data_IF_263168292511
#
_entry.id   IF_263168292511
#
_cell.length_a   1.000
_cell.length_b   1.000
_cell.length_c   1.000
_cell.angle_alpha   90.00
_cell.angle_beta   90.00
_cell.angle_gamma   90.00
#
_symmetry.space_group_name_H-M   'P 1'
#
loop_
_entity.id
_entity.type
_entity.pdbx_description
1 polymer ?
#
# COMPACT_ATOMS: atom_id res chain seq x y z
N UNK A 1 13.51 4.14 -14.48
CA UNK A 1 14.45 4.21 -13.83
C UNK A 1 15.23 5.83 -13.16
N UNK A 2 15.49 5.43 -11.87
CA UNK A 2 16.22 7.03 -11.44
C UNK A 2 17.70 7.18 -11.53
N UNK A 3 18.30 8.26 -12.36
CA UNK A 3 19.15 8.72 -12.44
C UNK A 3 19.95 9.39 -11.57
N UNK A 4 21.18 8.71 -10.45
CA UNK A 4 21.56 9.47 -9.13
C UNK A 4 22.22 10.44 -9.20
N UNK A 5 22.16 11.67 -9.13
CA UNK A 5 22.67 12.66 -9.22
C UNK A 5 23.87 13.10 -8.82
N UNK A 6 23.80 13.04 -7.00
CA UNK A 6 24.70 13.36 -6.45
C UNK A 6 24.57 12.80 -4.64
N UNK A 7 25.32 12.81 -4.19
CA UNK A 7 25.17 12.35 -2.44
C UNK A 7 24.59 13.80 -1.71
N UNK A 8 23.50 13.53 -1.06
CA UNK A 8 22.79 14.31 0.06
C UNK A 8 23.56 15.27 0.33
N UNK A 9 23.29 16.68 0.34
CA UNK A 9 23.99 17.86 1.45
C UNK A 9 22.93 17.79 2.38
N UNK A 10 23.49 18.71 3.60
CA UNK A 10 23.02 19.06 4.72
C UNK A 10 21.64 19.83 4.48
N UNK A 11 21.43 20.76 3.50
CA UNK A 11 20.57 21.65 2.79
C UNK A 11 19.15 20.40 2.57
N UNK A 12 19.86 19.03 1.44
CA UNK A 12 18.52 18.15 1.22
C UNK A 12 17.99 17.56 2.44
N UNK A 13 19.21 17.27 3.09
CA UNK A 13 18.44 16.42 4.36
C UNK A 13 17.82 17.53 5.77
N UNK A 14 17.75 18.66 5.29
CA UNK A 14 17.21 19.53 6.33
C UNK A 14 15.70 19.63 5.34
N UNK A 15 15.50 20.00 4.62
CA UNK A 15 14.24 20.08 3.60
C UNK A 15 13.71 19.02 3.46
N UNK A 16 14.26 17.47 3.73
CA UNK A 16 13.61 16.29 3.93
C UNK A 16 12.96 16.32 5.16
N UNK A 17 13.56 16.54 5.64
CA UNK A 17 13.38 16.50 7.67
C UNK A 17 11.86 17.50 7.77
N UNK A 18 11.80 18.48 7.07
CA UNK A 18 10.84 19.73 7.36
C UNK A 18 9.46 18.71 6.45
N UNK A 19 9.81 18.09 5.27
CA UNK A 19 9.32 17.79 4.02
C UNK A 19 8.13 16.41 4.95
N UNK A 20 9.20 15.60 5.74
CA UNK A 20 8.65 14.36 6.13
C UNK A 20 7.44 15.12 7.62
N UNK A 21 8.10 16.08 8.19
CA UNK A 21 7.07 16.72 9.34
C UNK A 21 5.63 16.90 8.67
N UNK A 22 5.53 17.80 7.87
CA UNK A 22 4.60 18.46 7.02
C UNK A 22 3.71 16.88 6.60
N UNK A 23 4.27 16.42 5.91
CA UNK A 23 3.58 14.93 5.69
C UNK A 23 2.78 14.45 6.42
N UNK A 24 3.25 14.11 7.73
CA UNK A 24 2.78 13.92 9.13
C UNK A 24 1.80 14.43 9.31
N UNK A 25 1.53 15.77 9.54
CA UNK A 25 0.58 16.96 9.93
C UNK A 25 -0.27 16.50 8.96
N UNK A 26 -0.20 16.42 7.32
CA UNK A 26 -0.82 16.28 6.45
C UNK A 26 -1.64 15.16 6.30
N UNK A 27 -1.21 13.85 7.02
CA UNK A 27 -1.75 12.79 7.08
C UNK A 27 -2.58 12.71 7.82
N UNK A 28 -2.55 12.97 9.14
CA UNK A 28 -3.15 13.75 10.54
C UNK A 28 -4.60 14.42 10.32
N UNK A 29 -4.14 15.76 9.79
CA UNK A 29 -5.35 16.47 8.86
C UNK A 29 -6.57 15.80 8.18
N UNK A 30 -5.88 14.89 6.69
CA UNK A 30 -6.64 14.19 6.30
C UNK A 30 -7.17 13.08 6.50
N UNK A 31 -6.90 12.68 7.62
CA UNK A 31 -7.90 11.50 8.38
C UNK A 31 -9.00 12.02 8.85
N UNK A 32 -8.84 13.01 9.71
CA UNK A 32 -9.81 13.91 10.42
C UNK A 32 -10.85 14.37 9.18
N UNK A 33 -10.42 14.60 7.66
CA UNK A 33 -11.43 15.02 7.16
C UNK A 33 -12.33 14.54 6.49
N UNK A 34 -11.57 13.32 5.94
CA UNK A 34 -12.06 12.09 5.32
C UNK A 34 -13.05 12.03 6.60
N UNK A 35 -13.15 11.65 7.48
CA UNK A 35 -14.26 11.17 8.55
C UNK A 35 -15.45 11.97 8.72
N UNK A 36 -15.37 13.20 8.71
CA UNK A 36 -15.95 14.46 8.64
C UNK A 36 -17.10 14.70 7.20
N UNK A 37 -16.23 14.40 6.51
CA UNK A 37 -16.37 14.27 5.03
C UNK A 37 -17.53 13.03 4.59
N UNK A 38 -17.31 11.59 5.66
CA UNK A 38 -18.09 10.60 4.99
C UNK A 38 -17.30 9.89 3.49
N UNK A 39 -16.40 10.47 3.35
CA UNK A 39 -15.92 9.45 2.33
C UNK A 39 -15.37 8.23 2.66
N UNK A 40 -15.52 6.99 1.53
CA UNK A 40 -14.98 6.04 1.48
C UNK A 40 -13.49 5.85 1.46
N UNK A 41 -12.87 6.25 1.89
CA UNK A 41 -11.51 6.08 1.77
C UNK A 41 -10.29 5.95 2.35
N UNK A 42 -9.37 4.87 2.43
CA UNK A 42 -8.86 4.61 3.69
C UNK A 42 -7.35 5.79 3.31
N UNK A 43 -6.82 6.65 3.90
CA UNK A 43 -5.50 7.25 3.63
C UNK A 43 -4.41 5.91 3.80
N UNK A 44 -3.49 5.95 2.95
CA UNK A 44 -2.19 5.15 3.48
C UNK A 44 -0.91 5.97 3.84
N UNK A 45 -0.44 6.49 2.84
CA UNK A 45 0.67 7.81 3.33
C UNK A 45 0.23 8.84 2.33
N UNK A 46 1.45 10.01 3.14
CA UNK A 46 1.55 11.28 2.27
C UNK A 46 2.85 11.39 1.90
N UNK A 47 3.06 11.77 0.84
CA UNK A 47 4.67 12.31 0.72
C UNK A 47 4.69 13.45 -0.26
N UNK A 48 5.73 13.81 0.31
CA UNK A 48 6.01 15.31 -0.48
C UNK A 48 7.67 15.36 -0.89
N UNK A 49 7.76 15.49 -2.36
CA UNK A 49 9.19 14.80 -2.93
C UNK A 49 9.80 16.29 -2.78
N UNK A 50 10.91 15.70 -2.41
CA UNK A 50 12.32 17.03 -2.36
C UNK A 50 12.16 18.58 -3.01
N UNK A 51 11.54 18.37 -4.80
CA UNK A 51 11.54 19.04 -5.54
C UNK A 51 10.30 19.32 -6.17
N UNK A 52 9.58 20.22 -6.05
CA UNK A 52 8.43 21.21 -6.61
C UNK A 52 7.14 21.20 -5.13
N UNK A 53 6.39 21.76 -5.35
CA UNK A 53 5.25 22.02 -4.54
C UNK A 53 4.05 20.80 -4.36
N UNK A 54 4.12 19.72 -4.69
CA UNK A 54 3.31 18.67 -4.84
C UNK A 54 3.27 17.62 -4.04
N UNK A 55 1.99 17.43 -3.58
CA UNK A 55 2.06 16.46 -2.18
C UNK A 55 1.25 15.43 -2.61
N UNK A 56 1.70 13.86 -2.41
CA UNK A 56 1.40 12.89 -3.37
C UNK A 56 0.66 11.75 -1.89
N UNK A 57 -0.81 12.01 -1.98
CA UNK A 57 -1.48 11.11 -1.09
C UNK A 57 -1.74 9.25 -1.76
N UNK A 58 -1.41 8.73 -0.78
CA UNK A 58 -1.78 7.24 -1.45
C UNK A 58 -2.87 7.15 -0.79
N UNK A 59 -4.10 6.33 -1.39
CA UNK A 59 -5.34 5.93 -0.84
C UNK A 59 -5.68 4.94 -1.22
N UNK A 60 -6.09 3.72 -0.25
CA UNK A 60 -6.81 2.55 -1.26
C UNK A 60 -8.64 3.19 -0.47
N UNK A 61 -9.52 2.85 -1.57
CA UNK A 61 -10.54 2.48 -1.48
C UNK A 61 -11.60 1.28 -2.25
N UNK A 62 -12.40 0.91 -1.89
CA UNK A 62 -13.59 -0.16 -2.62
C UNK A 62 -14.34 0.18 -3.64
N UNK A 63 -14.66 1.10 -3.62
CA UNK A 63 -15.64 2.11 -4.67
C UNK A 63 -14.75 3.35 -5.14
N UNK A 64 -15.46 3.97 -6.09
CA UNK A 64 -15.30 5.79 -6.46
C UNK A 64 -16.00 6.22 -5.76
N UNK A 65 -14.24 6.96 -5.19
CA UNK A 65 -15.10 8.17 -4.45
C UNK A 65 -14.62 9.53 -4.89
N UNK A 66 -15.35 10.37 -4.66
CA UNK A 66 -15.55 11.67 -4.90
C UNK A 66 -14.25 12.67 -3.70
N UNK A 67 -13.35 12.96 -4.44
CA UNK A 67 -12.64 13.57 -3.23
C UNK A 67 -12.66 15.21 -3.61
N UNK A 68 -13.26 15.62 -4.62
CA UNK A 68 -12.74 17.02 -5.09
C UNK A 68 -12.65 18.65 -4.25
N UNK A 69 -13.81 17.99 -2.76
CA UNK A 69 -13.88 18.80 -2.18
C UNK A 69 -12.60 18.69 -0.95
N UNK A 70 -11.85 17.45 -0.59
CA UNK A 70 -11.13 17.28 -0.06
C UNK A 70 -9.65 17.50 -0.24
N UNK A 71 -9.76 17.40 -1.68
CA UNK A 71 -8.38 17.99 -2.16
C UNK A 71 -8.06 19.36 -2.63
N UNK A 72 -9.65 20.17 -2.09
CA UNK A 72 -9.56 21.74 -2.57
C UNK A 72 -9.26 22.33 -1.01
N UNK A 73 -9.66 21.77 0.16
CA UNK A 73 -9.36 21.88 1.35
C UNK A 73 -8.04 21.69 1.54
N UNK A 74 -7.36 20.48 1.18
CA UNK A 74 -6.07 20.73 1.46
C UNK A 74 -4.88 21.14 0.65
N UNK A 75 -5.45 21.53 -0.38
CA UNK A 75 -4.15 22.09 -1.17
C UNK A 75 -4.61 23.85 -0.55
N UNK A 76 -5.67 24.42 0.11
CA UNK A 76 -5.79 25.79 0.62
C UNK A 76 -4.92 25.32 1.90
N UNK A 77 -5.26 24.71 2.73
CA UNK A 77 -4.71 24.60 4.13
C UNK A 77 -2.93 24.58 4.03
N UNK A 78 -2.70 23.65 3.22
CA UNK A 78 -0.90 23.08 2.81
C UNK A 78 -0.24 24.24 1.79
N UNK A 79 -0.72 25.06 1.10
CA UNK A 79 -0.48 25.66 -0.15
C UNK A 79 0.18 24.74 -1.14
N UNK A 80 -0.16 23.78 -1.17
CA UNK A 80 0.37 22.81 -2.24
C UNK A 80 -0.78 22.14 -3.08
N UNK A 81 0.19 21.62 -4.27
CA UNK A 81 -0.64 20.73 -5.30
C UNK A 81 -0.87 19.44 -4.50
N UNK A 82 -2.45 19.01 -4.32
CA UNK A 82 -2.28 17.50 -4.04
C UNK A 82 -2.86 16.41 -5.13
N UNK A 83 -1.82 15.45 -5.35
CA UNK A 83 -2.06 14.39 -6.01
C UNK A 83 -2.09 13.19 -5.35
N UNK A 84 -3.85 12.65 -5.57
CA UNK A 84 -4.45 12.08 -5.31
C UNK A 84 -4.13 10.38 -6.25
N UNK A 85 -3.55 9.24 -5.44
CA UNK A 85 -3.24 8.20 -5.96
C UNK A 85 -3.52 6.85 -5.17
N UNK A 86 -5.03 6.32 -6.12
CA UNK A 86 -5.46 5.15 -5.47
C UNK A 86 -4.29 3.81 -5.98
N UNK A 87 -4.10 3.36 -4.80
CA UNK A 87 -3.05 1.79 -4.42
C UNK A 87 -4.41 0.75 -4.41
N UNK A 88 -3.83 -0.30 -5.25
CA UNK A 88 -4.92 -1.66 -4.88
C UNK A 88 -4.47 -1.88 -3.62
N UNK A 89 -5.27 -3.04 -2.93
CA UNK A 89 -5.54 -3.83 -1.59
C UNK A 89 -3.75 -4.43 -1.29
N UNK A 90 -3.02 -4.85 -2.48
CA UNK A 90 -1.86 -5.60 -2.54
C UNK A 90 -0.57 -4.62 -2.58
N UNK A 91 -0.58 -3.43 -3.07
CA UNK A 91 0.38 -2.17 -3.19
C UNK A 91 0.05 -1.65 -1.74
N UNK A 92 -0.96 -1.84 -1.41
CA UNK A 92 -1.68 -0.71 0.07
C UNK A 92 -0.81 -2.07 1.20
N UNK A 93 -0.75 -2.71 1.42
CA UNK A 93 -0.81 -3.66 2.41
C UNK A 93 0.90 -3.49 2.26
N UNK A 94 1.64 -3.57 0.88
CA UNK A 94 3.17 -3.84 0.81
C UNK A 94 3.57 -2.46 0.88
N UNK A 95 2.80 -1.12 1.19
CA UNK A 95 3.19 -0.15 1.38
C UNK A 95 3.47 0.58 2.64
N UNK A 96 2.52 -0.53 3.66
CA UNK A 96 1.94 0.16 4.96
C UNK A 96 3.32 -1.09 5.83
N UNK A 97 3.30 -1.97 4.99
CA UNK A 97 3.77 -3.02 5.54
C UNK A 97 3.23 -4.53 6.82
N UNK A 98 3.92 -5.14 6.75
CA UNK A 98 3.09 -6.16 7.92
C UNK A 98 3.93 -7.38 8.25
N UNK A 99 3.58 -8.16 8.87
CA UNK A 99 3.87 -9.81 9.35
C UNK A 99 2.73 -10.62 8.67
N UNK A 100 2.67 -11.59 7.68
CA UNK A 100 1.93 -12.52 7.03
C UNK A 100 1.57 -13.42 8.26
N UNK A 101 0.83 -14.26 8.14
CA UNK A 101 0.28 -15.43 9.06
C UNK A 101 1.15 -16.69 9.73
N UNK A 102 2.16 -16.90 8.71
CA UNK A 102 3.52 -17.05 8.95
C UNK A 102 4.64 -16.63 10.11
N UNK A 103 4.36 -15.14 10.19
CA UNK A 103 4.96 -14.77 11.17
C UNK A 103 6.50 -13.82 10.31
N UNK A 104 6.76 -14.19 9.33
CA UNK A 104 7.56 -13.62 7.97
C UNK A 104 6.98 -11.89 7.74
N UNK A 105 7.66 -11.32 7.40
CA UNK A 105 7.14 -10.12 6.34
C UNK A 105 6.54 -9.99 5.23
N UNK A 106 5.89 -9.63 4.50
CA UNK A 106 4.76 -10.03 3.33
C UNK A 106 5.63 -10.45 1.80
N UNK A 107 5.42 -11.81 1.57
CA UNK A 107 6.31 -12.03 0.56
C UNK A 107 6.17 -10.60 -0.54
N UNK A 108 5.12 -9.87 -1.25
CA UNK A 108 5.18 -8.89 -2.04
C UNK A 108 6.36 -7.75 -1.58
N UNK A 109 6.62 -7.74 -0.28
CA UNK A 109 7.86 -6.91 0.25
C UNK A 109 8.71 -7.09 0.25
N UNK A 110 9.18 -8.57 0.32
CA UNK A 110 10.82 -8.93 0.71
C UNK A 110 11.14 -9.33 -1.13
N UNK A 111 10.48 -10.30 -1.64
CA UNK A 111 11.38 -11.42 -2.65
C UNK A 111 10.29 -11.27 -3.87
N UNK A 112 8.83 -11.65 -3.64
CA UNK A 112 7.58 -11.53 -5.00
C UNK A 112 7.78 -10.35 -5.30
N UNK A 113 7.97 -10.15 -6.82
CA UNK A 113 7.90 -8.41 -7.30
C UNK A 113 6.72 -9.12 -8.70
N UNK A 114 7.14 -10.76 -9.22
CA UNK A 114 5.98 -10.92 -10.19
C UNK A 114 4.43 -11.73 -9.13
N UNK A 115 3.43 -11.66 -9.82
CA UNK A 115 2.66 -12.30 -9.42
C UNK A 115 1.41 -13.49 -10.43
N UNK A 116 1.76 -14.36 -10.12
CA UNK A 116 0.51 -15.38 -11.01
C UNK A 116 -0.85 -15.29 -9.88
N UNK A 117 -1.21 -15.42 -10.65
CA UNK A 117 -3.37 -15.92 -9.93
C UNK A 117 -3.31 -17.12 -9.34
N UNK A 118 -3.39 -16.40 -8.29
CA UNK A 118 -3.78 -17.31 -7.17
C UNK A 118 -5.07 -18.11 -7.31
N UNK A 119 -5.09 -20.11 -7.12
CA UNK A 119 -6.58 -20.15 -6.84
C UNK A 119 -6.72 -21.35 -5.80
N UNK A 120 -7.61 -21.27 -5.65
CA UNK A 120 -8.35 -22.04 -3.73
C UNK A 120 -7.76 -23.36 -4.17
N UNK A 121 -7.59 -24.50 -5.36
CA UNK A 121 -6.87 -25.18 -5.75
C UNK A 121 -5.77 -25.66 -5.56
N UNK A 122 -4.54 -24.63 -5.50
CA UNK A 122 -3.32 -24.43 -4.69
C UNK A 122 -3.54 -24.47 -3.39
N UNK A 123 -4.07 -23.85 -2.60
CA UNK A 123 -4.45 -24.12 -1.03
C UNK A 123 -4.83 -25.57 -0.90
N UNK A 124 -6.10 -26.24 -1.63
CA UNK A 124 -5.97 -27.97 -1.18
C UNK A 124 -4.81 -28.83 -1.43
N UNK A 125 -3.80 -28.33 -2.94
CA UNK A 125 -2.54 -28.83 -2.94
C UNK A 125 -2.02 -29.12 -1.83
N UNK A 126 -1.96 -27.75 -1.25
CA UNK A 126 -1.16 -27.52 0.21
C UNK A 126 -1.68 -27.98 1.58
N UNK A 127 -3.03 -29.05 1.38
CA UNK A 127 -3.68 -29.55 2.37
C UNK A 127 -3.70 -28.90 3.61
N UNK A 128 -3.96 -27.14 2.60
CA UNK A 128 -4.52 -25.99 3.63
C UNK A 128 -6.22 -25.82 3.85
N UNK A 129 -6.80 -25.75 5.15
CA UNK A 129 -8.13 -25.36 5.29
C UNK A 129 -8.95 -24.46 4.42
N UNK A 130 -9.85 -24.44 3.78
CA UNK A 130 -10.29 -23.32 3.25
C UNK A 130 -10.95 -22.18 3.43
N UNK A 131 -10.94 -21.81 5.16
CA UNK A 131 -10.87 -21.05 5.80
C UNK A 131 -10.16 -19.79 5.51
N UNK A 132 -10.74 -18.79 5.01
CA UNK A 132 -10.55 -17.15 4.50
C UNK A 132 -9.76 -17.13 5.36
N UNK A 133 -9.80 -16.88 6.69
CA UNK A 133 -8.55 -16.80 7.50
C UNK A 133 -7.31 -17.36 7.12
N UNK A 134 -7.15 -18.79 7.32
CA UNK A 134 -5.99 -19.21 6.75
C UNK A 134 -5.15 -19.05 5.68
N UNK A 135 -6.25 -18.53 4.72
CA UNK A 135 -5.79 -18.74 3.14
C UNK A 135 -5.71 -17.44 2.48
N UNK A 136 -6.27 -16.42 3.04
CA UNK A 136 -5.76 -15.19 2.73
C UNK A 136 -5.09 -14.20 3.05
N UNK A 137 -4.15 -13.50 2.68
CA UNK A 137 -2.94 -13.05 3.21
C UNK A 137 -3.20 -11.03 3.61
N UNK A 138 -2.40 -10.88 4.14
CA UNK A 138 -3.18 -8.83 4.66
C UNK A 138 -3.47 -8.42 3.88
N UNK A 139 -3.70 -8.42 2.58
CA UNK A 139 -3.96 -7.52 1.86
C UNK A 139 -5.57 -7.81 1.28
N UNK A 140 -6.57 -8.58 1.83
CA UNK A 140 -7.33 -9.48 1.84
C UNK A 140 -7.61 -10.67 0.71
N UNK A 141 -6.86 -11.14 -0.11
CA UNK A 141 -6.80 -11.44 -1.55
C UNK A 141 -6.25 -13.08 -1.03
N UNK A 142 -5.92 -14.02 -1.78
CA UNK A 142 -5.27 -15.56 -1.46
C UNK A 142 -3.99 -15.12 -1.25
N UNK A 143 -3.66 -16.10 -0.32
CA UNK A 143 -1.78 -15.15 -0.09
C UNK A 143 -0.82 -16.16 -1.67
N UNK A 144 0.43 -14.80 -2.16
CA UNK A 144 0.79 -15.04 -2.77
C UNK A 144 2.11 -16.17 -2.67
N UNK A 145 1.89 -16.70 -1.65
CA UNK A 145 2.70 -17.94 -1.34
C UNK A 145 2.29 -19.59 -1.76
N UNK A 146 0.82 -19.43 -1.68
CA UNK A 146 0.39 -20.42 -2.56
C UNK A 146 0.64 -20.90 -3.96
N UNK A 147 0.63 -20.03 -4.68
CA UNK A 147 1.22 -19.86 -6.00
C UNK A 147 3.19 -19.75 -6.10
N UNK A 148 3.51 -19.85 -4.91
CA UNK A 148 5.08 -19.83 -4.96
C UNK A 148 5.68 -20.89 -4.60
N UNK A 149 5.19 -21.96 -3.63
CA UNK A 149 5.44 -23.21 -3.23
C UNK A 149 4.67 -24.28 -3.76
N UNK A 150 3.21 -24.11 -4.30
CA UNK A 150 2.65 -24.95 -5.03
C UNK A 150 3.41 -25.91 -5.55
N UNK A 151 4.18 -25.66 -6.39
CA UNK A 151 5.11 -26.87 -7.24
C UNK A 151 6.11 -28.11 -6.40
N UNK A 152 6.46 -27.61 -4.78
CA UNK A 152 6.66 -28.51 -4.05
C UNK A 152 5.93 -29.48 -3.81
N UNK A 153 4.76 -29.84 -3.91
CA UNK A 153 3.66 -30.36 -3.63
C UNK A 153 3.57 -31.06 -4.27
N UNK A 154 3.29 -32.48 -3.66
CA UNK A 154 2.27 -33.48 -4.77
C UNK A 154 1.19 -33.25 -5.18
N UNK A 155 1.18 -33.78 -6.41
CA UNK A 155 -0.13 -33.16 -7.29
C UNK A 155 -1.14 -33.97 -6.52
N UNK A 156 -2.08 -33.39 -6.43
CA UNK A 156 -3.27 -34.33 -5.92
C UNK A 156 -3.92 -35.23 -6.68
N UNK A 157 -3.63 -36.80 -6.56
CA UNK A 157 -4.43 -37.20 -7.70
C UNK A 157 -5.86 -37.09 -7.37
N UNK A 158 -6.56 -37.09 -8.47
CA UNK A 158 -8.16 -36.93 -8.44
C UNK A 158 -8.13 -38.19 -8.01
N UNK A 159 -9.29 -38.72 -6.61
CA UNK A 159 -10.20 -39.49 -6.24
C UNK A 159 -11.38 -38.94 -6.31
#
# INVERSE_FOLDING_TARGET
SGRILRRPTEEDQSRRRNAEEIAVEMKRYLKSRVVQLGLELRPLKVRIPLVGSRAVVYFSSEQRVDFRRLVREMARKFRRRIEMRALGVRDGAKLVGALGPCGRGLCCVTFMTRFHSVTVRMAKRQNLSLNPAKISGMCGRLMCCLSHEVEQYPKQQRR
#
